data_IF_689191424894
#
_entry.id   IF_689191424894
#
_cell.length_a   1.000
_cell.length_b   1.000
_cell.length_c   1.000
_cell.angle_alpha   90.00
_cell.angle_beta   90.00
_cell.angle_gamma   90.00
#
_symmetry.space_group_name_H-M   'P 1'
#
loop_
_entity.id
_entity.type
_entity.pdbx_description
1 polymer ?
#
# COMPACT_ATOMS: atom_id res chain seq x y z
N UNK A 1 -25.39 -16.33 -12.87
CA UNK A 1 -23.88 -16.45 -13.05
C UNK A 1 -23.77 -16.45 -11.30
N UNK A 2 -24.18 -15.91 -10.58
CA UNK A 2 -23.96 -15.50 -9.22
C UNK A 2 -25.40 -15.44 -8.20
N UNK A 3 -26.17 -16.00 -9.35
CA UNK A 3 -27.64 -16.49 -8.23
C UNK A 3 -27.81 -17.18 -6.84
N UNK A 4 -27.89 -16.76 -5.86
CA UNK A 4 -27.49 -17.52 -4.34
C UNK A 4 -26.37 -17.17 -3.83
N UNK A 5 -25.74 -16.50 -4.70
CA UNK A 5 -24.15 -16.20 -3.76
C UNK A 5 -24.35 -14.26 -2.69
N UNK A 6 -23.89 -14.82 -1.24
CA UNK A 6 -23.60 -13.35 -1.02
C UNK A 6 -22.80 -12.34 -1.90
N UNK A 7 -22.73 -11.33 -1.23
CA UNK A 7 -21.59 -10.13 -1.59
C UNK A 7 -20.15 -10.39 -0.42
N UNK A 8 -19.12 -10.26 -1.51
CA UNK A 8 -18.07 -10.48 -0.66
C UNK A 8 -16.56 -9.59 -1.32
N UNK A 9 -15.60 -10.28 -1.75
CA UNK A 9 -14.39 -9.52 -2.03
C UNK A 9 -14.15 -9.28 -3.71
N UNK A 10 -15.11 -10.05 -4.30
CA UNK A 10 -15.91 -10.32 -5.64
C UNK A 10 -16.14 -8.48 -5.88
N UNK A 11 -16.71 -8.04 -5.62
CA UNK A 11 -17.97 -6.61 -5.89
C UNK A 11 -16.37 -5.62 -5.45
N UNK A 12 -15.68 -5.94 -4.44
CA UNK A 12 -14.71 -4.80 -4.49
C UNK A 12 -13.45 -4.54 -5.26
N UNK A 13 -13.05 -6.06 -5.57
CA UNK A 13 -12.26 -6.42 -6.44
C UNK A 13 -12.66 -5.82 -8.24
N UNK A 14 -13.83 -6.18 -8.48
CA UNK A 14 -14.88 -5.25 -9.80
C UNK A 14 -14.43 -4.37 -9.82
N UNK A 15 -14.72 -4.02 -8.63
CA UNK A 15 -14.65 -2.22 -8.59
C UNK A 15 -13.25 -1.13 -9.24
N UNK A 16 -12.33 -2.02 -8.68
CA UNK A 16 -10.89 -1.48 -8.64
C UNK A 16 -10.34 -1.86 -10.11
N UNK A 17 -10.88 -3.14 -10.48
CA UNK A 17 -10.67 -3.78 -11.88
C UNK A 17 -10.97 -2.59 -13.44
N UNK A 18 -12.20 -2.31 -12.94
CA UNK A 18 -13.05 -0.83 -13.31
C UNK A 18 -12.37 0.45 -13.49
N UNK A 19 -11.98 0.63 -12.54
CA UNK A 19 -11.01 2.15 -12.70
C UNK A 19 -9.91 1.43 -13.27
N UNK A 20 -9.01 0.67 -13.05
CA UNK A 20 -7.67 0.19 -13.68
C UNK A 20 -8.09 0.46 -14.86
N UNK A 21 -8.76 -0.24 -15.54
CA UNK A 21 -8.95 -0.18 -17.24
C UNK A 21 -9.48 0.81 -17.76
N UNK A 22 -10.53 1.87 -17.17
CA UNK A 22 -10.87 2.82 -17.20
C UNK A 22 -9.51 3.68 -17.64
N UNK A 23 -8.95 4.04 -17.03
CA UNK A 23 -7.59 4.81 -16.26
C UNK A 23 -6.70 4.76 -17.51
N UNK A 24 -6.42 3.32 -17.94
CA UNK A 24 -5.87 2.57 -18.54
C UNK A 24 -6.35 3.09 -20.15
N UNK A 25 -7.29 3.26 -20.35
CA UNK A 25 -8.22 3.58 -21.33
C UNK A 25 -7.86 5.08 -22.04
N UNK A 26 -7.66 6.05 -20.45
CA UNK A 26 -7.38 7.32 -20.98
C UNK A 26 -5.84 7.36 -21.34
N UNK A 27 -5.24 6.66 -20.61
CA UNK A 27 -3.96 7.15 -21.13
C UNK A 27 -3.50 6.65 -22.44
N UNK A 28 -3.86 5.40 -22.52
CA UNK A 28 -3.74 5.11 -24.36
C UNK A 28 -4.46 6.27 -25.77
N UNK A 29 -5.46 6.86 -25.40
CA UNK A 29 -5.77 7.66 -26.32
C UNK A 29 -5.07 8.76 -26.37
N UNK A 30 -5.03 9.02 -25.06
CA UNK A 30 -4.18 10.77 -24.59
C UNK A 30 -2.63 10.76 -24.58
N UNK A 31 -2.26 9.58 -24.42
CA UNK A 31 -0.79 9.23 -24.70
C UNK A 31 0.02 9.67 -23.25
N UNK A 32 -0.76 9.72 -21.75
CA UNK A 32 0.01 9.50 -20.58
C UNK A 32 0.04 8.79 -19.64
N UNK A 33 1.09 9.07 -19.11
CA UNK A 33 1.32 8.09 -17.88
C UNK A 33 0.32 7.70 -17.04
N UNK A 34 -0.30 6.68 -16.63
CA UNK A 34 -0.67 6.43 -15.36
C UNK A 34 0.31 5.99 -14.08
N UNK A 35 0.01 7.34 -12.95
CA UNK A 35 0.38 7.20 -12.03
C UNK A 35 -0.45 6.29 -11.22
N UNK A 36 0.13 5.10 -10.33
CA UNK A 36 -0.51 4.55 -9.32
C UNK A 36 -0.28 4.85 -8.19
N UNK A 37 -0.84 4.82 -7.08
CA UNK A 37 -0.75 5.44 -5.29
C UNK A 37 -0.57 4.39 -4.80
N UNK A 38 0.19 3.54 -4.81
CA UNK A 38 0.40 2.22 -3.66
C UNK A 38 1.33 2.70 -2.93
N UNK A 39 1.29 2.43 -1.59
CA UNK A 39 2.34 3.25 -0.40
C UNK A 39 2.96 1.67 -0.49
N UNK A 40 4.31 1.83 0.19
CA UNK A 40 5.47 0.33 0.58
C UNK A 40 4.72 -0.24 1.32
N UNK A 41 3.87 0.28 2.16
CA UNK A 41 3.62 -0.75 3.57
C UNK A 41 2.06 -1.79 2.77
N UNK A 42 1.49 -1.12 1.49
CA UNK A 42 -0.11 -1.78 1.33
C UNK A 42 1.06 -2.67 0.27
N UNK A 43 2.20 -2.33 -0.94
CA UNK A 43 2.72 -3.52 -1.61
C UNK A 43 3.85 -4.65 -1.09
N UNK A 44 4.22 -4.27 0.40
CA UNK A 44 4.41 -4.86 0.73
C UNK A 44 3.59 -6.41 1.49
N UNK A 45 2.57 -6.34 1.78
CA UNK A 45 1.78 -7.49 2.68
C UNK A 45 0.81 -7.68 1.29
N UNK A 46 0.98 -7.05 -0.11
CA UNK A 46 -0.20 -7.55 -1.36
C UNK A 46 -1.33 -6.67 -0.98
N UNK A 47 -1.57 -5.82 -0.16
CA UNK A 47 -3.11 -5.13 0.22
C UNK A 47 -3.52 -4.26 -1.06
N UNK A 48 -3.68 -4.75 -1.69
CA UNK A 48 -3.87 -4.00 -3.56
C UNK A 48 -4.63 -5.23 -4.05
N UNK A 49 -5.26 -4.53 -5.27
CA UNK A 49 -6.16 -5.31 -6.03
C UNK A 49 -5.25 -5.64 -7.44
N UNK A 50 -4.87 -6.70 -7.54
CA UNK A 50 -4.42 -7.17 -8.71
C UNK A 50 -5.03 -6.96 -9.89
N UNK A 51 -4.46 -6.33 -11.09
CA UNK A 51 -4.94 -5.30 -12.28
C UNK A 51 -6.27 -4.10 -11.94
N UNK A 52 -6.14 -3.65 -10.52
CA UNK A 52 -6.85 -2.87 -10.50
C UNK A 52 -6.29 -1.45 -10.36
N UNK A 53 -6.02 -0.87 -8.87
CA UNK A 53 -5.05 0.05 -8.22
C UNK A 53 -3.60 -0.38 -9.20
N UNK A 54 -2.93 -1.10 -8.88
CA UNK A 54 -1.84 -1.22 -9.55
C UNK A 54 -1.96 -1.36 -10.74
N UNK A 55 -2.99 -1.18 -11.64
CA UNK A 55 -2.73 -1.06 -12.98
C UNK A 55 -2.38 0.32 -13.15
N UNK A 56 -0.86 0.61 -13.83
CA UNK A 56 -0.19 1.99 -14.38
C UNK A 56 1.44 1.54 -14.57
N UNK A 57 1.51 2.53 -14.99
CA UNK A 57 3.27 3.03 -15.81
C UNK A 57 3.78 3.10 -14.71
N UNK A 58 3.84 3.90 -13.69
CA UNK A 58 4.86 4.25 -12.67
C UNK A 58 4.18 4.48 -11.15
N UNK A 59 4.48 3.82 -10.17
CA UNK A 59 3.98 3.86 -8.87
C UNK A 59 5.05 5.23 -7.92
N UNK A 60 4.54 6.13 -7.63
CA UNK A 60 5.19 7.29 -6.77
C UNK A 60 5.60 6.97 -5.58
N UNK A 61 4.72 6.32 -4.66
CA UNK A 61 5.06 5.53 -3.35
C UNK A 61 5.38 4.54 -3.45
N UNK A 62 5.67 3.79 -4.13
CA UNK A 62 6.07 2.36 -3.94
C UNK A 62 7.08 2.24 -2.76
N UNK A 63 8.33 2.92 -2.43
CA UNK A 63 8.80 3.08 -1.85
C UNK A 63 8.96 4.12 -0.54
N UNK A 64 7.76 4.16 -0.42
CA UNK A 64 7.54 5.51 0.92
C UNK A 64 6.00 4.32 2.06
N UNK A 65 7.05 3.95 2.86
CA UNK A 65 5.98 3.55 4.33
C UNK A 65 5.18 4.74 4.09
N UNK A 66 3.65 3.80 4.74
CA UNK A 66 2.04 4.63 4.86
C UNK A 66 2.56 6.18 5.70
N UNK A 67 2.96 6.00 7.33
CA UNK A 67 3.62 7.24 7.96
C UNK A 67 4.34 7.79 7.58
N UNK A 68 5.48 7.49 6.39
CA UNK A 68 6.51 8.54 5.89
C UNK A 68 5.18 9.46 4.72
N UNK A 69 4.21 8.77 4.38
CA UNK A 69 3.48 9.26 3.28
C UNK A 69 2.51 10.59 4.00
N UNK A 70 2.17 10.76 5.32
CA UNK A 70 1.33 11.05 6.44
C UNK A 70 2.32 12.34 6.64
N UNK A 71 3.48 12.03 7.42
CA UNK A 71 4.91 12.94 7.27
C UNK A 71 4.94 13.81 6.06
N UNK A 72 4.93 13.53 4.77
CA UNK A 72 5.43 14.24 3.98
C UNK A 72 3.93 14.89 3.82
N UNK A 73 2.78 14.43 3.50
CA UNK A 73 1.64 15.35 3.35
C UNK A 73 1.36 16.92 4.58
N UNK A 74 1.61 16.84 5.53
CA UNK A 74 2.24 17.67 6.48
C UNK A 74 3.44 18.32 5.99
N UNK A 75 4.38 18.23 5.23
CA UNK A 75 5.62 18.48 5.04
C UNK A 75 4.70 19.65 4.09
N UNK A 76 4.38 19.53 3.29
CA UNK A 76 4.19 19.83 2.06
C UNK A 76 3.20 20.70 2.48
N UNK A 77 2.10 20.86 2.98
CA UNK A 77 1.07 22.08 3.43
C UNK A 77 1.85 23.32 4.42
N UNK A 78 3.08 22.46 5.04
CA UNK A 78 3.92 23.63 5.66
C UNK A 78 4.70 24.87 4.03
N UNK A 79 4.56 24.29 3.11
CA UNK A 79 5.20 25.15 1.40
C UNK A 79 4.53 25.17 1.31
N UNK A 80 2.65 25.28 1.62
CA UNK A 80 1.86 25.89 1.34
C UNK A 80 0.20 25.07 0.83
N UNK A 81 -0.83 25.37 1.60
CA UNK A 81 -1.79 24.91 1.79
C UNK A 81 -2.36 24.05 0.68
N UNK A 82 -2.07 22.41 0.09
CA UNK A 82 -2.56 21.77 -0.74
C UNK A 82 -3.24 20.71 -0.13
N UNK A 83 -3.34 19.87 0.84
CA UNK A 83 -4.05 19.09 1.22
C UNK A 83 -4.81 18.98 2.30
N UNK A 84 -6.19 19.21 2.09
CA UNK A 84 -7.26 19.26 3.00
C UNK A 84 -6.86 18.43 4.68
N UNK A 85 -7.31 19.30 5.66
CA UNK A 85 -6.70 18.63 7.13
C UNK A 85 -7.76 17.52 7.14
N UNK A 86 -8.86 17.54 6.16
CA UNK A 86 -10.31 16.22 6.55
C UNK A 86 -9.58 15.29 5.78
N UNK A 87 -8.95 15.38 4.86
CA UNK A 87 -8.03 14.18 4.32
C UNK A 87 -7.13 13.16 5.27
N UNK A 88 -6.28 14.41 5.85
CA UNK A 88 -5.56 13.44 6.72
C UNK A 88 -6.11 12.53 8.36
N UNK A 89 -7.17 13.38 8.45
CA UNK A 89 -7.65 13.01 9.55
C UNK A 89 -8.63 12.38 9.29
N UNK A 90 -9.03 11.53 8.04
CA UNK A 90 -9.83 10.38 7.88
C UNK A 90 -9.36 8.80 8.13
N UNK A 91 -9.81 8.45 8.74
CA UNK A 91 -8.92 6.69 8.85
C UNK A 91 -8.91 5.90 7.58
N UNK A 92 -7.34 5.84 7.34
CA UNK A 92 -7.33 5.14 5.87
C UNK A 92 -8.22 3.93 5.57
N UNK A 93 -8.57 3.86 4.24
CA UNK A 93 -9.54 3.14 3.90
C UNK A 93 -9.34 2.73 1.84
N UNK A 94 -9.42 2.34 1.76
CA UNK A 94 -9.74 1.66 -0.33
C UNK A 94 -11.24 1.84 -0.25
N UNK A 95 -12.10 2.70 0.07
CA UNK A 95 -13.37 2.94 -0.23
C UNK A 95 -13.92 2.17 -1.10
N UNK A 96 -13.61 0.79 -0.79
CA UNK A 96 -14.46 -0.08 -1.68
C UNK A 96 -15.86 -0.95 -0.86
N UNK A 97 -16.15 -0.53 -0.14
CA UNK A 97 -17.23 -0.92 0.92
C UNK A 97 -17.95 0.16 1.64
N UNK A 98 -19.07 0.16 2.10
CA UNK A 98 -19.25 1.40 3.36
C UNK A 98 -18.55 0.90 4.46
N UNK A 99 -18.18 1.98 5.11
CA UNK A 99 -16.85 1.89 6.78
C UNK A 99 -16.55 1.29 6.53
N UNK A 100 -15.52 0.65 5.10
CA UNK A 100 -14.46 0.45 5.22
C UNK A 100 -12.85 0.56 5.76
N UNK A 101 -12.61 -0.07 6.74
CA UNK A 101 -11.55 0.66 6.72
C UNK A 101 -10.13 -0.47 6.55
N UNK A 102 -9.04 0.55 6.54
CA UNK A 102 -7.45 -1.04 5.93
C UNK A 102 -7.09 -1.17 7.60
N UNK A 103 -7.39 -1.11 8.80
CA UNK A 103 -7.11 -1.80 9.65
C UNK A 103 -8.03 -2.71 10.01
N UNK A 104 -9.24 -3.71 8.89
CA UNK A 104 -9.89 -4.50 9.41
C UNK A 104 -9.13 -5.70 8.88
N UNK A 105 -8.12 -5.48 8.10
CA UNK A 105 -7.62 -6.25 7.12
C UNK A 105 -5.89 -6.26 7.96
N UNK A 106 -5.25 -5.04 8.08
CA UNK A 106 -4.08 -4.90 8.43
C UNK A 106 -3.47 -4.62 9.86
N UNK A 107 -2.69 -4.84 10.30
CA UNK A 107 -2.26 -4.21 11.68
C UNK A 107 -2.27 -2.39 11.44
N UNK A 108 -2.01 -2.18 12.59
CA UNK A 108 -2.00 -0.16 12.47
C UNK A 108 -0.74 -0.21 12.01
N UNK A 109 -1.10 0.86 11.13
CA UNK A 109 0.01 1.30 9.74
C UNK A 109 1.69 1.43 10.79
N UNK A 110 1.50 2.31 11.82
CA UNK A 110 2.99 2.09 12.87
C UNK A 110 3.94 0.97 13.08
N UNK A 111 2.64 -0.09 13.25
CA UNK A 111 3.37 -1.56 13.42
C UNK A 111 3.68 -2.15 12.67
N UNK A 112 2.76 -2.41 11.21
CA UNK A 112 3.46 -2.27 10.42
C UNK A 112 4.66 -1.77 9.69
N UNK A 113 5.13 -0.70 9.75
CA UNK A 113 5.76 -0.18 8.88
C UNK A 113 7.15 -0.57 9.41
N UNK A 114 7.13 -0.06 11.43
CA UNK A 114 8.27 -1.12 11.97
C UNK A 114 8.68 -2.27 11.36
N UNK A 115 7.52 -3.28 11.44
CA UNK A 115 7.84 -4.92 10.93
C UNK A 115 8.23 -4.85 9.65
N UNK A 116 8.08 -4.15 8.73
CA UNK A 116 8.77 -3.93 7.30
C UNK A 116 9.85 -3.13 7.33
N UNK A 117 10.44 -2.64 8.25
CA UNK A 117 11.68 -2.29 8.20
C UNK A 117 12.35 -2.34 9.20
N UNK A 118 12.20 -3.69 9.34
CA UNK A 118 13.07 -4.54 10.40
C UNK A 118 13.16 -5.68 9.76
N UNK A 119 12.11 -6.10 8.87
CA UNK A 119 12.95 -7.17 7.60
C UNK A 119 13.68 -6.83 6.69
N UNK A 120 13.67 -5.19 6.25
CA UNK A 120 14.04 -4.99 5.09
C UNK A 120 15.38 -4.98 5.64
N UNK A 121 15.91 -3.95 6.97
CA UNK A 121 17.24 -3.88 7.26
C UNK A 121 18.36 -5.36 7.46
N UNK A 122 17.25 -5.82 7.97
CA UNK A 122 17.53 -7.46 8.59
C UNK A 122 17.35 -8.36 7.12
N UNK A 123 18.36 -8.62 6.17
CA UNK A 123 18.55 -9.40 4.54
C UNK A 123 19.57 -10.40 5.01
N UNK A 124 19.19 -10.73 6.12
CA UNK A 124 19.49 -12.29 6.32
C UNK A 124 19.08 -13.22 5.91
N UNK A 125 19.91 -13.47 4.82
CA UNK A 125 19.38 -15.05 3.94
C UNK A 125 19.28 -16.00 4.53
N UNK A 126 18.15 -16.63 4.74
CA UNK A 126 18.24 -18.13 5.67
C UNK A 126 19.55 -19.13 5.35
N UNK A 127 20.26 -18.83 6.04
CA UNK A 127 21.86 -19.58 6.20
C UNK A 127 21.32 -20.68 6.55
N UNK A 128 21.34 -21.95 5.27
CA UNK A 128 20.97 -23.30 5.65
C UNK A 128 22.04 -24.14 6.17
N UNK A 129 22.48 -23.67 7.58
CA UNK A 129 23.04 -24.60 8.52
C UNK A 129 22.84 -24.65 9.61
N UNK A 130 22.52 -25.88 10.17
CA UNK A 130 22.95 -26.61 11.44
C UNK A 130 23.52 -25.95 12.36
N UNK A 131 22.95 -25.40 13.91
CA UNK A 131 23.57 -26.04 15.00
C UNK A 131 24.67 -25.94 15.27
N UNK A 132 24.81 -24.12 16.38
CA UNK A 132 25.48 -24.32 17.74
C UNK A 132 26.15 -23.06 18.05
N UNK A 133 25.62 -22.68 19.01
CA UNK A 133 25.75 -21.54 20.06
C UNK A 133 25.99 -19.77 18.88
N UNK A 134 24.74 -19.44 19.63
CA UNK A 134 23.85 -17.95 19.30
C UNK A 134 24.90 -16.72 20.16
N UNK A 135 26.32 -16.92 20.13
CA UNK A 135 26.40 -15.69 20.76
C UNK A 135 25.82 -14.79 19.97
N UNK A 136 24.88 -13.39 20.79
CA UNK A 136 24.77 -11.78 20.51
C UNK A 136 26.29 -11.27 19.79
N UNK A 137 26.41 -10.89 18.84
CA UNK A 137 26.93 -9.45 18.71
C UNK A 137 26.78 -9.36 16.95
N UNK A 138 26.93 -7.83 16.31
CA UNK A 138 26.86 -7.60 15.13
C UNK A 138 26.58 -7.69 14.16
N UNK A 139 25.17 -7.42 14.08
CA UNK A 139 24.71 -6.24 12.91
C UNK A 139 25.48 -4.99 13.16
N UNK A 140 26.57 -4.74 11.95
CA UNK A 140 27.34 -3.54 12.53
C UNK A 140 26.56 -2.36 11.57
N UNK A 141 26.85 -1.05 12.38
CA UNK A 141 26.80 0.50 12.28
C UNK A 141 25.32 0.71 11.74
#
# INVERSE_FOLDING_TARGET
MFEGLGKDTTEKNLQARCRGTMLMAVSNKKRYLVLTTGNKSEMAVGYATLYGDMAGGFDVLKDVPNTLVFKLCEYRDTLGYVIPQRVIDRPPSAELAPDQKDEDSLPPYPVLDEILAFMSSRTCLPTRSSRKHLTQRSCAE
#
